data_IF_051805868154
#
_entry.id   IF_051805868154
#
_cell.length_a   1.000
_cell.length_b   1.000
_cell.length_c   1.000
_cell.angle_alpha   90.00
_cell.angle_beta   90.00
_cell.angle_gamma   90.00
#
_symmetry.space_group_name_H-M   'P 1'
#
loop_
_entity.id
_entity.type
_entity.pdbx_description
1 polymer ?
#
# COMPACT_ATOMS: atom_id res chain seq x y z
N UNK A 1 18.08 -1.67 -24.73
CA UNK A 1 16.46 -1.91 -24.68
C UNK A 1 16.12 -0.80 -23.70
N UNK A 2 15.50 0.16 -23.52
CA UNK A 2 14.28 1.20 -23.26
C UNK A 2 13.18 1.12 -22.39
N UNK A 3 13.85 1.21 -20.47
CA UNK A 3 12.43 0.81 -19.98
C UNK A 3 11.53 2.18 -19.87
N UNK A 4 12.06 2.94 -19.99
CA UNK A 4 10.89 4.12 -20.18
C UNK A 4 12.18 5.94 -20.44
N UNK A 5 10.98 6.90 -19.71
CA UNK A 5 11.56 8.09 -20.40
C UNK A 5 11.21 9.14 -19.50
N UNK A 6 12.12 10.51 -19.26
CA UNK A 6 11.25 11.57 -18.68
C UNK A 6 10.03 12.57 -19.44
N UNK A 7 9.63 12.52 -18.20
CA UNK A 7 7.81 13.53 -19.02
C UNK A 7 8.19 14.43 -18.10
N UNK A 8 9.30 16.16 -18.93
CA UNK A 8 9.54 16.96 -18.30
C UNK A 8 8.42 17.89 -17.99
N UNK A 9 7.39 17.73 -18.68
CA UNK A 9 6.05 18.77 -18.51
C UNK A 9 5.26 18.07 -17.47
N UNK A 10 5.46 16.84 -16.92
CA UNK A 10 4.76 16.08 -15.38
C UNK A 10 6.00 16.12 -14.38
N UNK A 11 7.11 16.56 -15.10
CA UNK A 11 8.27 16.30 -13.83
C UNK A 11 8.04 14.61 -13.78
N UNK A 12 8.04 14.08 -14.31
CA UNK A 12 7.85 12.19 -13.63
C UNK A 12 9.04 11.49 -14.57
N UNK A 13 9.37 10.53 -14.08
CA UNK A 13 9.89 9.49 -14.96
C UNK A 13 8.87 8.42 -14.99
N UNK A 14 8.44 7.99 -16.21
CA UNK A 14 7.97 7.35 -16.83
C UNK A 14 8.43 5.75 -17.47
N UNK A 15 8.23 4.41 -16.91
CA UNK A 15 8.53 3.32 -16.78
C UNK A 15 7.79 2.61 -17.27
N UNK A 16 8.05 1.81 -18.43
CA UNK A 16 7.24 1.28 -19.98
C UNK A 16 7.13 -0.26 -19.95
N UNK A 17 7.63 -0.53 -18.81
CA UNK A 17 7.31 -2.19 -18.88
C UNK A 17 7.60 -2.12 -17.06
N UNK A 18 7.52 -3.50 -16.57
CA UNK A 18 7.06 -3.55 -15.19
C UNK A 18 8.56 -4.58 -15.23
N UNK A 19 9.62 -5.25 -15.68
CA UNK A 19 10.45 -6.35 -16.32
C UNK A 19 12.00 -5.37 -16.19
N UNK A 20 12.17 -4.35 -15.29
CA UNK A 20 13.35 -3.70 -15.47
C UNK A 20 14.49 -4.39 -14.73
N UNK A 21 15.85 -4.13 -15.46
CA UNK A 21 16.89 -4.71 -14.37
C UNK A 21 17.26 -5.14 -12.86
N UNK A 22 16.49 -4.03 -12.43
CA UNK A 22 16.60 -4.06 -10.75
C UNK A 22 15.25 -3.20 -10.55
N UNK A 23 14.74 -3.05 -8.98
CA UNK A 23 13.25 -2.81 -9.04
C UNK A 23 13.75 -1.06 -8.82
N UNK A 24 13.07 0.04 -9.62
CA UNK A 24 13.62 1.13 -9.81
C UNK A 24 12.17 2.14 -8.68
N UNK A 25 13.30 2.81 -8.13
CA UNK A 25 11.66 3.19 -6.75
C UNK A 25 11.83 4.73 -6.58
N UNK A 26 10.83 5.13 -5.80
CA UNK A 26 10.57 6.35 -5.54
C UNK A 26 10.33 6.62 -4.05
N UNK A 27 10.63 8.04 -3.58
CA UNK A 27 10.64 8.11 -2.02
C UNK A 27 9.45 8.99 -2.07
N UNK A 28 8.20 8.87 -1.08
CA UNK A 28 7.25 9.39 -0.82
C UNK A 28 7.38 9.59 0.75
N UNK A 29 6.55 11.14 1.10
CA UNK A 29 6.96 12.27 2.11
C UNK A 29 8.21 13.00 2.57
N UNK A 30 8.18 13.75 3.03
CA UNK A 30 9.08 14.91 3.81
C UNK A 30 9.53 15.09 4.95
N UNK A 31 8.49 14.67 6.04
CA UNK A 31 8.55 14.98 7.33
C UNK A 31 8.81 14.10 8.81
N UNK A 32 8.04 12.90 8.91
CA UNK A 32 8.05 11.93 9.66
C UNK A 32 7.97 10.93 9.31
N UNK A 33 6.42 10.94 8.38
CA UNK A 33 6.19 9.72 7.97
C UNK A 33 6.82 9.18 6.52
N UNK A 34 7.28 7.91 6.20
CA UNK A 34 8.37 7.87 4.83
C UNK A 34 7.54 6.85 3.98
N UNK A 35 7.91 6.56 2.64
CA UNK A 35 7.49 5.18 2.08
C UNK A 35 8.62 5.04 0.93
N UNK A 36 8.97 3.84 0.77
CA UNK A 36 9.53 3.77 -0.41
C UNK A 36 8.77 2.55 -1.37
N UNK A 37 8.78 2.99 -2.95
CA UNK A 37 7.54 2.54 -3.73
C UNK A 37 8.62 2.03 -4.68
N UNK A 38 8.09 0.92 -5.25
CA UNK A 38 8.56 0.63 -6.46
C UNK A 38 7.84 1.02 -7.66
N UNK A 39 8.39 0.46 -8.59
CA UNK A 39 7.41 0.33 -9.78
C UNK A 39 6.70 -0.76 -9.87
N UNK A 40 6.96 -1.87 -9.32
CA UNK A 40 5.87 -2.71 -9.07
C UNK A 40 4.82 -2.50 -8.12
N UNK A 41 5.26 -1.82 -7.01
CA UNK A 41 4.17 -1.72 -5.57
C UNK A 41 5.42 -2.12 -4.68
N UNK A 42 6.21 -3.13 -4.56
CA UNK A 42 6.92 -3.17 -3.78
C UNK A 42 7.57 -2.44 -2.97
N UNK A 43 7.90 -2.41 -1.99
CA UNK A 43 8.89 -1.16 -0.89
C UNK A 43 7.98 -1.56 0.55
N UNK A 44 8.33 -0.42 1.90
CA UNK A 44 7.85 -0.39 2.89
C UNK A 44 7.35 1.06 3.17
N UNK A 45 6.81 0.83 4.29
CA UNK A 45 6.98 2.03 4.71
C UNK A 45 6.71 2.31 6.30
N UNK A 46 7.66 3.93 6.95
CA UNK A 46 8.72 4.00 8.34
C UNK A 46 7.84 5.39 8.73
N UNK A 47 7.89 5.29 10.35
CA UNK A 47 8.02 6.18 10.91
C UNK A 47 9.08 7.36 11.29
N UNK A 48 10.18 7.89 10.92
CA UNK A 48 10.99 8.19 11.46
C UNK A 48 12.39 7.90 10.95
N UNK A 49 12.33 6.75 11.88
CA UNK A 49 13.15 5.26 11.51
C UNK A 49 12.78 4.21 10.77
N UNK A 50 14.05 3.97 9.96
CA UNK A 50 13.26 3.27 9.08
C UNK A 50 13.96 1.74 9.45
N UNK A 51 14.61 1.33 11.02
CA UNK A 51 14.90 0.20 11.42
C UNK A 51 14.07 0.18 12.36
N UNK A 52 13.73 0.99 13.42
CA UNK A 52 13.08 1.03 14.82
C UNK A 52 11.77 1.43 14.54
N UNK A 53 11.25 1.44 13.76
CA UNK A 53 9.73 2.31 13.72
C UNK A 53 9.07 1.78 12.20
N UNK A 54 9.95 0.77 11.71
CA UNK A 54 8.96 -0.05 10.45
C UNK A 54 7.94 -0.29 10.49
N UNK A 55 6.81 0.33 9.56
CA UNK A 55 5.71 -0.33 9.63
C UNK A 55 5.35 -1.26 8.62
N UNK A 56 5.65 -1.62 7.78
CA UNK A 56 5.31 -2.70 6.71
C UNK A 56 6.51 -3.48 6.24
N UNK A 57 6.96 -4.61 6.08
CA UNK A 57 7.61 -5.30 6.55
C UNK A 57 8.16 -5.68 4.42
N UNK A 58 9.67 -5.29 4.62
CA UNK A 58 9.86 -5.33 3.41
C UNK A 58 11.57 -6.37 3.57
N UNK A 59 12.39 -7.20 2.54
CA UNK A 59 13.60 -8.22 2.96
C UNK A 59 14.36 -7.71 1.54
N UNK A 60 15.67 -7.10 1.58
CA UNK A 60 15.89 -6.93 0.36
C UNK A 60 16.46 -7.90 -0.79
N UNK A 61 16.78 -9.17 0.08
CA UNK A 61 17.41 -10.62 -0.23
C UNK A 61 16.25 -11.60 -0.50
N UNK A 62 15.50 -11.24 -1.24
CA UNK A 62 14.29 -12.18 -1.50
C UNK A 62 14.07 -12.64 -2.99
N UNK A 63 13.80 -13.78 -3.30
CA UNK A 63 13.95 -14.42 -4.73
C UNK A 63 12.07 -15.06 -4.78
N UNK A 64 11.68 -14.29 -5.82
CA UNK A 64 11.59 -13.16 -7.04
C UNK A 64 12.48 -11.83 -5.94
N UNK A 65 12.91 -10.88 -6.53
CA UNK A 65 13.02 -9.20 -6.43
C UNK A 65 11.88 -8.62 -6.29
N UNK A 66 12.21 -7.52 -5.15
CA UNK A 66 10.74 -6.79 -5.13
C UNK A 66 10.02 -7.56 -4.96
N UNK A 67 9.55 -8.99 -3.49
CA UNK A 67 8.64 -9.60 -3.24
C UNK A 67 7.84 -9.30 -2.08
N UNK A 68 8.23 -8.17 -1.77
CA UNK A 68 7.16 -7.69 -0.50
C UNK A 68 6.86 -6.28 -0.65
N UNK A 69 5.53 -5.77 -0.41
CA UNK A 69 4.72 -4.57 -0.77
C UNK A 69 3.60 -4.45 -0.28
N UNK A 70 2.82 -3.48 -1.04
CA UNK A 70 1.14 -3.15 -0.87
C UNK A 70 1.00 -3.55 -2.14
N UNK A 71 -0.28 -4.64 -2.23
CA UNK A 71 -0.32 -5.62 -3.33
C UNK A 71 -1.90 -5.52 -3.71
N UNK A 72 -2.67 -5.34 -4.41
CA UNK A 72 -3.72 -4.95 -4.62
C UNK A 72 -4.40 -5.54 -5.83
N UNK A 73 -4.52 -7.30 -5.29
CA UNK A 73 -5.04 -8.37 -5.98
C UNK A 73 -6.35 -8.06 -6.95
N UNK A 74 -6.40 -8.23 -8.13
CA UNK A 74 -7.84 -8.28 -8.85
C UNK A 74 -8.50 -9.88 -8.70
N UNK A 75 -9.70 -10.35 -8.88
CA UNK A 75 -10.00 -11.88 -8.95
C UNK A 75 -10.98 -11.57 -10.24
N UNK A 76 -10.70 -11.66 -11.26
CA UNK A 76 -11.79 -11.29 -12.86
C UNK A 76 -11.92 -13.16 -13.12
N UNK A 77 -12.83 -13.76 -13.19
CA UNK A 77 -13.33 -15.23 -13.16
C UNK A 77 -12.01 -15.55 -12.63
N UNK A 78 -11.77 -16.76 -13.13
CA UNK A 78 -9.88 -17.14 -12.69
C UNK A 78 -8.70 -16.34 -12.94
N UNK A 79 -9.44 -15.46 -13.53
CA UNK A 79 -7.79 -14.00 -13.89
C UNK A 79 -7.50 -13.68 -12.95
N UNK A 80 -6.33 -13.75 -11.75
CA UNK A 80 -5.65 -13.05 -10.81
C UNK A 80 -4.67 -12.33 -11.56
N UNK A 81 -4.56 -11.22 -11.21
CA UNK A 81 -3.74 -10.17 -11.72
C UNK A 81 -3.39 -9.04 -10.65
N UNK A 82 -2.51 -8.04 -11.06
CA UNK A 82 -1.73 -6.90 -9.94
C UNK A 82 -1.75 -5.74 -11.34
N UNK A 83 -2.11 -4.76 -10.84
CA UNK A 83 -1.86 -3.32 -11.67
C UNK A 83 0.37 -3.07 -11.98
N UNK A 84 0.35 -3.73 -10.64
CA UNK A 84 2.09 -3.44 -10.54
C UNK A 84 2.82 -4.37 -11.37
N UNK A 85 2.11 -5.46 -12.15
CA UNK A 85 2.55 -6.98 -12.43
C UNK A 85 2.54 -8.13 -11.63
N UNK A 86 3.71 -7.03 -10.34
CA UNK A 86 3.72 -8.04 -9.06
C UNK A 86 3.23 -8.19 -8.34
N UNK A 87 2.53 -9.20 -7.37
CA UNK A 87 3.51 -10.14 -6.97
C UNK A 87 3.06 -11.58 -7.66
N UNK A 88 1.69 -11.43 -8.60
CA UNK A 88 1.49 -12.36 -9.26
C UNK A 88 2.23 -12.72 -10.74
N UNK A 89 3.01 -11.87 -11.46
CA UNK A 89 3.69 -11.74 -12.29
C UNK A 89 2.75 -12.50 -13.87
N UNK A 90 1.68 -12.05 -13.88
CA UNK A 90 0.35 -12.44 -14.61
C UNK A 90 0.30 -11.02 -16.01
N UNK A 91 0.57 -11.56 -17.08
CA UNK A 91 0.93 -11.15 -18.59
C UNK A 91 -0.28 -9.56 -18.56
N UNK A 92 0.00 -8.33 -18.20
CA UNK A 92 -1.21 -7.19 -18.75
C UNK A 92 -1.07 -7.18 -20.02
N UNK A 93 -2.13 -6.68 -20.57
CA UNK A 93 -2.30 -5.68 -21.45
C UNK A 93 -1.76 -4.70 -22.02
N UNK A 94 -1.34 -4.15 -21.06
CA UNK A 94 -1.20 -2.91 -20.63
C UNK A 94 -0.46 -2.58 -19.69
N UNK A 95 0.92 -1.84 -19.24
CA UNK A 95 1.58 -1.51 -17.86
C UNK A 95 1.68 -0.12 -18.03
N UNK A 96 2.36 0.64 -17.28
CA UNK A 96 2.81 2.03 -17.49
C UNK A 96 2.75 2.37 -15.81
N UNK A 97 3.83 2.91 -15.30
CA UNK A 97 4.26 3.78 -13.99
C UNK A 97 4.77 5.00 -14.40
N UNK A 98 4.24 6.01 -13.64
CA UNK A 98 5.25 7.16 -13.59
C UNK A 98 5.41 7.21 -11.80
N UNK A 99 6.91 7.94 -11.93
CA UNK A 99 7.71 8.11 -10.58
C UNK A 99 7.50 9.86 -10.81
N UNK A 100 6.64 10.26 -9.86
CA UNK A 100 7.04 11.87 -10.18
C UNK A 100 7.05 12.71 -8.27
N UNK A 101 7.20 13.63 -8.17
CA UNK A 101 7.20 14.59 -7.12
C UNK A 101 6.92 14.53 -6.07
N UNK A 102 6.91 13.23 -4.95
CA UNK A 102 6.42 13.16 -3.69
C UNK A 102 4.74 11.63 -4.07
N UNK A 103 4.47 11.46 -5.19
CA UNK A 103 3.82 10.50 -5.42
C UNK A 103 4.17 9.58 -6.69
N UNK A 104 3.65 7.73 -6.96
CA UNK A 104 3.75 7.43 -7.99
C UNK A 104 2.42 7.14 -8.20
N UNK A 105 2.24 6.44 -9.68
CA UNK A 105 1.25 6.20 -10.18
C UNK A 105 1.20 4.83 -11.10
N UNK A 106 0.99 3.86 -10.78
CA UNK A 106 0.82 2.75 -11.31
C UNK A 106 -0.30 2.20 -12.62
N UNK A 107 -0.37 1.73 -13.81
CA UNK A 107 -1.50 1.57 -14.27
C UNK A 107 -1.22 0.27 -15.05
N UNK A 108 -1.92 -0.82 -14.26
CA UNK A 108 -2.40 -2.22 -15.54
C UNK A 108 -3.53 -2.64 -15.72
N UNK A 109 -3.81 -2.99 -17.09
CA UNK A 109 -4.70 -3.17 -17.85
C UNK A 109 -4.84 -4.81 -18.10
N UNK A 110 -5.94 -5.26 -17.64
CA UNK A 110 -6.35 -6.56 -18.50
C UNK A 110 -7.86 -7.16 -18.51
N UNK A 111 -8.14 -7.77 -19.37
CA UNK A 111 -9.07 -8.03 -19.98
C UNK A 111 -10.01 -6.97 -19.27
N UNK A 112 -9.71 -5.91 -20.66
CA UNK A 112 -10.53 -4.31 -20.67
C UNK A 112 -10.89 -3.76 -19.20
N UNK A 113 -10.06 -4.57 -17.97
CA UNK A 113 -10.27 -3.39 -16.91
C UNK A 113 -8.79 -2.66 -16.89
N UNK A 114 -9.08 -1.76 -16.11
CA UNK A 114 -7.99 -0.94 -16.22
C UNK A 114 -8.22 -0.67 -14.34
N UNK A 115 -7.18 -1.01 -14.32
CA UNK A 115 -6.52 -0.26 -12.53
C UNK A 115 -5.11 0.59 -12.23
N UNK A 116 -5.78 1.60 -11.85
CA UNK A 116 -4.57 2.85 -11.88
C UNK A 116 -4.50 3.10 -9.80
N UNK A 117 -3.54 2.89 -9.36
CA UNK A 117 -3.12 2.78 -8.29
C UNK A 117 -1.99 4.37 -8.06
N UNK A 118 -2.88 5.14 -7.53
CA UNK A 118 -1.90 6.34 -6.80
C UNK A 118 -1.33 6.53 -5.50
N UNK A 119 -0.22 6.91 -5.63
CA UNK A 119 0.09 6.19 -3.98
C UNK A 119 0.90 7.68 -3.70
N UNK A 120 1.03 8.13 -2.56
CA UNK A 120 1.33 9.42 -2.00
C UNK A 120 1.20 9.50 -0.56
N UNK A 121 2.30 10.32 0.31
CA UNK A 121 1.97 10.60 1.92
C UNK A 121 1.27 11.91 1.60
N UNK A 122 0.90 11.95 2.18
CA UNK A 122 0.16 13.69 2.38
C UNK A 122 1.17 14.75 3.37
N UNK A 123 1.23 15.97 3.06
CA UNK A 123 2.29 16.43 3.77
C UNK A 123 1.40 16.84 5.36
N UNK A 124 2.46 16.87 6.44
CA UNK A 124 1.76 16.82 7.60
C UNK A 124 1.05 15.90 8.14
N UNK A 125 0.72 14.75 7.58
CA UNK A 125 0.06 14.12 8.16
C UNK A 125 1.50 12.21 8.24
N UNK A 126 0.99 11.84 9.41
CA UNK A 126 1.48 9.76 9.10
C UNK A 126 1.01 9.09 8.63
N UNK A 127 0.56 8.99 7.42
CA UNK A 127 -0.09 7.39 6.29
C UNK A 127 0.84 7.97 5.07
N UNK A 128 -0.06 6.80 4.50
CA UNK A 128 0.21 6.64 2.99
C UNK A 128 -1.14 6.67 2.54
N UNK A 129 -1.32 7.20 1.32
CA UNK A 129 -2.68 6.90 0.18
C UNK A 129 -2.56 6.26 -0.89
N UNK A 130 -3.06 4.90 -0.46
CA UNK A 130 -3.19 4.13 -1.73
C UNK A 130 -4.70 4.29 -2.66
N UNK A 131 -4.94 5.20 -3.64
CA UNK A 131 -6.00 5.05 -4.21
C UNK A 131 -6.06 4.23 -5.67
N UNK A 132 -7.02 3.45 -5.17
CA UNK A 132 -6.94 2.30 -6.41
C UNK A 132 -8.49 2.95 -7.37
N UNK A 133 -8.31 3.32 -8.92
CA UNK A 133 -9.07 3.58 -9.57
C UNK A 133 -9.45 2.38 -10.58
N UNK A 134 -10.32 1.75 -10.45
CA UNK A 134 -11.27 0.75 -11.37
C UNK A 134 -11.78 1.17 -12.17
N UNK A 135 -11.61 0.96 -13.60
CA UNK A 135 -12.46 1.21 -14.70
C UNK A 135 -12.49 0.20 -15.53
N UNK A 136 -14.26 -0.12 -15.90
CA UNK A 136 -14.50 -1.16 -16.95
C UNK A 136 -14.68 -0.19 -18.10
N UNK A 137 -13.57 -0.90 -18.88
CA UNK A 137 -13.66 -0.72 -20.50
C UNK A 137 -14.19 -1.55 -21.59
N UNK A 138 -14.92 -2.75 -21.04
CA UNK A 138 -15.81 -3.50 -21.79
C UNK A 138 -16.92 -2.58 -22.27
N UNK A 139 -17.86 -3.34 -23.07
CA UNK A 139 -19.31 -3.13 -23.32
C UNK A 139 -19.96 -3.78 -22.67
N UNK A 140 -19.96 -5.07 -21.84
CA UNK A 140 -20.42 -5.45 -20.68
C UNK A 140 -20.33 -5.38 -19.14
N UNK A 141 -21.17 -5.79 -18.31
CA UNK A 141 -21.04 -5.40 -16.97
C UNK A 141 -19.80 -5.94 -16.67
N UNK A 142 -19.15 -6.14 -15.91
CA UNK A 142 -17.88 -6.62 -14.88
C UNK A 142 -18.61 -6.89 -13.51
N UNK A 143 -17.98 -8.00 -13.12
CA UNK A 143 -18.74 -8.31 -11.89
C UNK A 143 -16.37 -9.31 -11.37
N UNK A 144 -16.22 -8.68 -9.99
CA UNK A 144 -14.78 -8.96 -9.95
C UNK A 144 -14.26 -8.89 -8.49
N UNK A 145 -13.28 -9.35 -7.90
CA UNK A 145 -13.20 -9.20 -6.41
C UNK A 145 -11.63 -8.25 -5.99
N UNK A 146 -11.61 -7.31 -5.31
CA UNK A 146 -10.32 -7.18 -5.08
C UNK A 146 -9.68 -7.03 -3.44
N UNK A 147 -8.32 -7.45 -3.15
CA UNK A 147 -8.14 -8.17 -2.43
C UNK A 147 -6.95 -7.03 -1.89
N UNK A 148 -6.86 -5.93 -0.79
CA UNK A 148 -5.68 -5.79 -0.64
C UNK A 148 -4.37 -6.73 -0.06
N UNK A 149 -3.50 -6.11 0.46
CA UNK A 149 -2.48 -6.64 0.60
C UNK A 149 -1.10 -6.45 1.45
N UNK A 150 -1.06 -5.79 2.34
CA UNK A 150 0.60 -5.74 3.13
C UNK A 150 1.26 -6.43 4.34
N UNK A 151 1.89 -6.77 4.61
CA UNK A 151 2.69 -7.57 5.67
C UNK A 151 3.30 -6.33 6.83
N UNK A 152 2.64 -6.65 8.22
CA UNK A 152 2.97 -5.58 8.89
C UNK A 152 4.49 -5.95 9.44
N UNK A 153 5.58 -5.02 9.72
CA UNK A 153 6.76 -5.52 10.35
C UNK A 153 6.31 -5.10 11.95
N UNK A 154 7.28 -6.10 12.49
CA UNK A 154 6.87 -5.85 14.24
C UNK A 154 7.85 -5.04 14.48
N UNK A 155 7.94 -3.09 13.54
CA UNK A 155 8.78 -1.75 14.33
C UNK A 155 10.03 -2.50 14.00
N UNK A 156 10.40 -3.50 14.50
CA UNK A 156 12.14 -3.41 14.39
C UNK A 156 12.56 -4.39 13.27
N UNK A 157 12.97 -3.34 12.11
CA UNK A 157 13.25 -4.35 10.91
C UNK A 157 14.49 -5.33 11.13
N UNK A 158 15.21 -5.38 11.97
CA UNK A 158 16.17 -6.13 12.04
C UNK A 158 16.57 -7.24 12.63
N UNK A 159 15.44 -6.93 13.41
CA UNK A 159 15.14 -8.75 14.47
C UNK A 159 13.78 -9.23 13.68
N UNK A 160 13.17 -8.40 12.44
CA UNK A 160 11.67 -8.98 11.76
C UNK A 160 12.84 -10.05 11.07
N UNK A 161 14.20 -9.27 10.42
CA UNK A 161 14.98 -10.02 9.05
C UNK A 161 15.15 -11.11 9.73
N UNK A 162 15.60 -11.28 10.83
CA UNK A 162 16.21 -12.54 11.42
C UNK A 162 15.55 -13.44 11.81
N UNK A 163 14.20 -13.20 12.45
CA UNK A 163 13.24 -14.23 13.08
C UNK A 163 13.22 -13.78 14.79
N UNK A 164 13.90 -13.12 15.16
CA UNK A 164 14.12 -12.97 16.63
C UNK A 164 13.22 -12.27 17.03
N UNK A 165 12.56 -11.48 16.51
CA UNK A 165 11.25 -10.54 16.58
C UNK A 165 10.01 -11.55 17.09
N UNK A 166 9.88 -12.58 16.43
CA UNK A 166 8.76 -14.00 16.87
C UNK A 166 9.17 -13.88 18.26
N UNK A 167 10.21 -13.81 18.46
CA UNK A 167 10.48 -15.01 20.49
C UNK A 167 10.41 -13.25 21.13
N UNK A 168 10.51 -12.51 20.86
CA UNK A 168 10.32 -10.86 21.39
C UNK A 168 9.26 -9.88 21.59
N UNK A 169 8.76 -9.92 20.60
CA UNK A 169 7.50 -9.41 20.16
C UNK A 169 6.59 -10.43 19.56
N UNK A 170 5.11 -9.79 20.06
CA UNK A 170 4.09 -10.68 19.91
C UNK A 170 3.31 -8.83 19.07
N UNK A 171 2.84 -9.87 18.05
CA UNK A 171 1.86 -8.87 16.97
C UNK A 171 0.60 -8.89 17.71
N UNK A 172 -0.29 -8.16 17.60
CA UNK A 172 -1.74 -7.95 18.06
C UNK A 172 -2.54 -7.30 17.00
N UNK A 173 -3.55 -7.63 17.17
CA UNK A 173 -4.83 -7.33 15.72
C UNK A 173 -5.89 -7.23 16.07
N UNK A 174 -6.58 -5.47 15.75
CA UNK A 174 -8.14 -5.24 16.32
C UNK A 174 -8.98 -4.99 15.15
N UNK A 175 -9.82 -5.40 14.70
CA UNK A 175 -10.62 -5.19 13.13
C UNK A 175 -12.09 -4.52 13.78
N UNK A 176 -11.97 -3.49 13.51
CA UNK A 176 -13.16 -2.58 13.48
C UNK A 176 -13.92 -2.30 12.24
N UNK A 177 -15.16 -2.51 11.63
CA UNK A 177 -15.38 -2.10 10.17
C UNK A 177 -14.45 -2.52 9.25
N UNK A 178 -13.88 -1.65 8.25
CA UNK A 178 -13.25 -2.03 7.27
C UNK A 178 -11.25 -1.35 7.83
N UNK A 179 -11.47 -1.48 8.92
CA UNK A 179 -10.07 -0.53 9.73
C UNK A 179 -9.62 -2.18 9.99
N UNK A 180 -8.64 -2.06 10.16
CA UNK A 180 -7.01 -3.48 10.79
C UNK A 180 -6.48 -1.90 11.14
N UNK A 181 -6.41 -2.49 12.40
CA UNK A 181 -5.30 -1.98 13.76
C UNK A 181 -4.15 -2.86 14.22
N UNK A 182 -2.78 -2.95 13.77
CA UNK A 182 -1.91 -3.46 14.46
C UNK A 182 -1.02 -2.71 15.55
N UNK A 183 -0.72 -3.17 16.36
CA UNK A 183 -0.16 -3.14 17.51
C UNK A 183 0.76 -3.97 17.96
N UNK A 184 2.17 -3.69 18.03
CA UNK A 184 3.28 -4.40 19.12
C UNK A 184 3.39 -4.52 20.16
N UNK A 185 3.59 -5.39 20.60
CA UNK A 185 3.78 -5.28 22.43
C UNK A 185 5.10 -6.22 22.52
N UNK A 186 5.89 -5.69 22.81
CA UNK A 186 7.17 -6.18 23.18
C UNK A 186 7.48 -5.90 25.04
N UNK A 187 8.49 -6.02 25.47
CA UNK A 187 9.12 -5.77 27.15
C UNK A 187 8.60 -4.55 27.39
N UNK A 188 8.47 -3.70 26.55
CA UNK A 188 7.57 -2.48 26.52
C UNK A 188 6.19 -2.42 26.26
N UNK A 189 5.29 -1.62 27.01
CA UNK A 189 4.14 -1.77 26.26
C UNK A 189 4.17 -0.47 25.73
N UNK A 190 4.06 0.15 24.25
CA UNK A 190 4.33 0.90 23.16
C UNK A 190 2.82 1.74 22.98
N UNK A 191 2.85 2.99 22.83
CA UNK A 191 2.15 3.97 22.77
C UNK A 191 1.16 4.23 21.32
N UNK A 192 1.80 3.62 20.41
CA UNK A 192 1.70 3.88 19.23
C UNK A 192 1.52 2.51 18.15
N UNK A 193 0.56 2.72 17.05
CA UNK A 193 -0.04 1.50 16.35
C UNK A 193 0.08 1.72 15.00
N UNK A 194 0.02 1.09 13.99
CA UNK A 194 -0.46 1.06 12.67
C UNK A 194 -2.54 0.77 12.39
N UNK A 195 -2.84 1.37 11.57
CA UNK A 195 -3.88 1.34 10.88
C UNK A 195 -3.62 0.96 9.16
N UNK A 196 -4.73 0.01 8.68
CA UNK A 196 -5.11 -0.09 7.01
C UNK A 196 -6.17 -0.04 6.97
N UNK A 197 -7.08 0.99 6.46
CA UNK A 197 -8.32 0.90 6.29
C UNK A 197 -8.86 1.19 4.48
N UNK A 198 -10.13 1.20 4.67
CA UNK A 198 -10.61 1.37 3.17
C UNK A 198 -12.29 1.95 3.25
N UNK A 199 -12.25 2.60 2.32
CA UNK A 199 -13.43 3.90 2.69
C UNK A 199 -14.72 3.18 2.29
N UNK A 200 -14.70 1.88 2.37
CA UNK A 200 -15.92 1.49 1.71
C UNK A 200 -15.95 -0.05 2.32
N UNK A 201 -17.30 -0.37 2.85
CA UNK A 201 -17.57 -1.64 3.83
C UNK A 201 -17.09 -2.98 3.07
N UNK A 202 -16.35 -3.61 3.79
CA UNK A 202 -15.95 -4.51 2.98
C UNK A 202 -16.50 -6.12 2.95
N UNK A 203 -16.31 -7.39 1.88
CA UNK A 203 -17.10 -8.25 2.37
C UNK A 203 -16.04 -9.31 3.26
N UNK A 204 -14.72 -8.81 3.21
CA UNK A 204 -14.20 -10.36 4.25
C UNK A 204 -13.08 -9.61 4.64
N UNK A 205 -12.21 -9.99 5.77
CA UNK A 205 -10.60 -9.68 5.94
C UNK A 205 -9.88 -10.77 6.01
N UNK A 206 -8.75 -10.68 6.02
CA UNK A 206 -7.62 -11.37 6.67
C UNK A 206 -6.28 -10.89 7.61
N UNK A 207 -5.88 -11.63 8.76
CA UNK A 207 -4.87 -10.63 9.04
C UNK A 207 -3.84 -11.98 9.55
N UNK A 208 -4.22 -12.76 9.25
CA UNK A 208 -3.05 -13.78 9.50
C UNK A 208 -2.57 -14.25 8.58
N UNK A 209 -0.97 -14.17 8.30
CA UNK A 209 -0.34 -14.33 6.53
C UNK A 209 -0.52 -15.88 6.11
N UNK A 210 -0.70 -16.51 7.47
CA UNK A 210 -0.86 -18.40 6.91
C UNK A 210 -1.93 -18.36 6.60
N UNK A 211 -2.80 -17.84 7.30
CA UNK A 211 -4.21 -18.18 6.24
C UNK A 211 -4.71 -17.69 5.35
N UNK A 212 -4.09 -16.00 5.01
CA UNK A 212 -4.42 -15.62 3.63
C UNK A 212 -3.61 -16.30 2.24
N UNK A 213 -2.18 -16.84 2.85
CA UNK A 213 -1.22 -17.53 1.53
C UNK A 213 -1.49 -18.82 1.57
N UNK A 214 -1.58 -19.47 2.33
CA UNK A 214 -2.43 -21.01 2.39
C UNK A 214 -0.82 -21.86 2.61
N UNK A 215 -0.60 -23.06 3.10
CA UNK A 215 0.39 -23.98 3.20
C UNK A 215 1.18 -23.63 2.12
N UNK A 216 2.70 -23.87 1.73
CA UNK A 216 3.23 -23.63 0.65
C UNK A 216 3.24 -22.91 -0.07
N UNK A 217 2.16 -22.24 -0.56
CA UNK A 217 2.09 -20.91 -0.75
C UNK A 217 2.90 -19.84 -0.74
N UNK A 218 2.93 -18.57 -2.12
CA UNK A 218 3.37 -17.44 -1.88
C UNK A 218 3.21 -16.39 -2.20
N UNK A 219 2.83 -14.68 -2.07
CA UNK A 219 2.41 -14.28 -2.34
C UNK A 219 1.87 -13.96 -4.22
N UNK A 220 2.74 -14.80 -4.67
CA UNK A 220 2.29 -14.55 -6.32
C UNK A 220 0.84 -15.77 -6.24
N UNK A 221 0.19 -16.54 -5.31
CA UNK A 221 -0.65 -17.39 -5.85
C UNK A 221 -1.25 -17.52 -4.45
N UNK A 222 -2.14 -16.91 -3.35
CA UNK A 222 -2.32 -16.60 -2.11
C UNK A 222 -3.91 -17.53 -2.36
N UNK A 223 -3.87 -18.35 -1.45
CA UNK A 223 -5.36 -19.47 -1.12
C UNK A 223 -6.21 -18.60 -1.54
N UNK A 224 -6.59 -17.51 -0.57
CA UNK A 224 -7.50 -16.49 0.09
C UNK A 224 -7.71 -16.26 -1.36
N UNK A 225 -6.82 -15.37 -2.38
CA UNK A 225 -7.46 -15.02 -3.86
C UNK A 225 -7.73 -16.13 -4.66
N UNK A 226 -7.12 -16.95 -4.82
CA UNK A 226 -7.47 -17.85 -5.90
C UNK A 226 -8.86 -18.77 -5.47
N UNK A 227 -9.75 -18.68 -3.84
CA UNK A 227 -10.69 -19.24 -3.79
C UNK A 227 -11.53 -18.53 -4.22
N UNK A 228 -11.08 -16.65 -4.12
CA UNK A 228 -12.08 -15.91 -4.16
C UNK A 228 -12.87 -15.17 -3.03
N UNK A 229 -12.38 -15.69 -1.32
CA UNK A 229 -13.01 -15.06 -0.28
C UNK A 229 -11.59 -15.45 1.17
N UNK A 230 -11.98 -14.63 1.42
CA UNK A 230 -11.45 -14.29 2.75
C UNK A 230 -11.70 -15.12 3.97
N UNK A 231 -11.12 -15.38 4.71
CA UNK A 231 -11.41 -16.51 5.71
C UNK A 231 -11.86 -15.64 7.67
N UNK A 232 -11.73 -14.67 7.09
CA UNK A 232 -12.00 -13.50 8.41
C UNK A 232 -10.76 -13.77 9.58
N UNK A 233 -9.70 -14.45 9.29
CA UNK A 233 -8.89 -14.91 10.23
C UNK A 233 -8.35 -13.87 11.37
N UNK A 234 -8.40 -14.13 12.26
CA UNK A 234 -7.21 -12.95 13.00
C UNK A 234 -6.15 -13.51 13.68
N UNK A 235 -4.97 -12.72 13.68
CA UNK A 235 -3.62 -13.01 13.69
C UNK A 235 -3.37 -12.65 15.55
N UNK A 236 -2.61 -13.43 15.76
CA UNK A 236 -1.89 -13.61 17.15
C UNK A 236 -0.65 -13.74 17.38
N UNK A 237 0.25 -13.12 18.06
CA UNK A 237 2.12 -13.39 17.36
C UNK A 237 2.59 -12.63 17.17
N UNK A 238 2.92 -13.32 15.61
CA UNK A 238 3.71 -13.28 14.44
C UNK A 238 2.59 -13.26 12.74
N UNK A 239 3.89 -12.42 12.46
CA UNK A 239 3.50 -12.41 10.82
C UNK A 239 2.27 -11.91 10.33
N UNK A 240 1.33 -10.84 11.38
CA UNK A 240 0.08 -10.24 11.07
C UNK A 240 0.12 -9.50 9.62
N UNK A 241 -0.98 -9.81 8.69
CA UNK A 241 -1.08 -8.64 7.24
C UNK A 241 -2.41 -7.90 7.47
N UNK A 242 -2.67 -7.32 6.49
CA UNK A 242 -4.29 -6.42 6.22
C UNK A 242 -4.30 -6.78 5.07
N UNK A 243 -5.32 -7.62 4.84
CA UNK A 243 -6.46 -8.01 3.83
C UNK A 243 -7.99 -7.49 3.54
N UNK A 244 -7.86 -6.75 2.86
CA UNK A 244 -9.68 -6.19 3.09
C UNK A 244 -9.76 -7.10 1.83
N UNK A 245 -11.48 -7.81 1.61
CA UNK A 245 -12.04 -8.32 0.63
C UNK A 245 -13.25 -6.81 0.26
N UNK A 246 -13.44 -7.02 -1.03
CA UNK A 246 -13.95 -5.90 -1.54
C UNK A 246 -14.43 -6.14 -2.86
N UNK A 247 -15.76 -6.78 -2.76
CA UNK A 247 -16.87 -7.21 -4.37
C UNK A 247 -16.92 -5.61 -5.32
N UNK A 248 -16.89 -5.76 -6.23
CA UNK A 248 -16.83 -4.59 -7.22
C UNK A 248 -17.62 -5.22 -8.34
N UNK A 249 -18.98 -4.62 -8.57
CA UNK A 249 -19.17 -4.61 -9.88
C UNK A 249 -19.41 -3.20 -10.58
N UNK A 250 -18.73 -3.28 -12.29
CA UNK A 250 -19.08 -2.15 -12.63
C UNK A 250 -19.86 -2.01 -14.32
N UNK A 251 -20.54 -1.37 -14.71
CA UNK A 251 -21.41 -0.95 -15.87
C UNK A 251 -20.30 -0.89 -16.52
N UNK A 252 -20.82 -0.59 -18.44
CA UNK A 252 -19.67 -0.48 -19.53
C UNK A 252 -19.07 0.87 -19.13
N UNK A 253 -17.92 1.26 -19.26
CA UNK A 253 -17.57 2.55 -18.79
C UNK A 253 -17.96 3.29 -17.56
N UNK A 254 -18.01 2.65 -16.46
CA UNK A 254 -18.14 3.07 -15.15
C UNK A 254 -16.44 2.70 -14.59
N UNK A 255 -16.25 3.93 -13.02
CA UNK A 255 -15.02 3.78 -12.51
C UNK A 255 -15.58 3.64 -10.87
N UNK A 256 -14.86 3.41 -10.22
CA UNK A 256 -14.93 3.24 -8.75
C UNK A 256 -13.44 3.47 -8.54
N UNK A 257 -13.64 4.45 -7.34
CA UNK A 257 -12.38 5.02 -6.36
C UNK A 257 -12.09 3.96 -5.13
N UNK A 258 -11.51 3.12 -4.65
CA UNK A 258 -11.11 2.78 -3.47
C UNK A 258 -9.92 3.08 -2.94
N UNK A 259 -10.23 3.93 -1.67
CA UNK A 259 -9.40 4.72 -0.81
C UNK A 259 -8.95 4.41 0.17
N UNK A 260 -7.11 3.84 0.29
CA UNK A 260 -6.77 2.91 1.10
C UNK A 260 -5.86 3.60 1.94
N UNK A 261 -5.97 3.97 3.47
CA UNK A 261 -5.19 4.73 4.20
C UNK A 261 -3.71 3.77 5.35
N UNK A 262 -2.87 3.68 5.06
CA UNK A 262 -1.76 3.17 6.00
C UNK A 262 -1.29 4.13 7.00
N UNK A 263 -1.50 4.22 8.01
CA UNK A 263 -1.55 5.30 8.73
C UNK A 263 -0.84 4.63 9.88
N UNK A 264 0.28 5.52 11.23
CA UNK A 264 0.68 5.48 12.05
C UNK A 264 0.19 6.35 13.00
N UNK A 265 -0.56 6.00 13.40
CA UNK A 265 -0.96 6.81 15.37
C UNK A 265 0.46 6.56 16.46
N UNK A 266 0.16 7.57 17.09
CA UNK A 266 0.62 7.45 18.41
C UNK A 266 0.04 8.56 19.68
N UNK A 267 -0.48 7.49 20.53
CA UNK A 267 -1.64 8.56 21.32
C UNK A 267 -0.81 8.98 22.39
N UNK A 268 -1.13 9.86 23.45
CA UNK A 268 -0.34 10.13 24.78
C UNK A 268 -0.77 9.12 25.89
N UNK A 269 0.47 8.54 26.52
CA UNK A 269 0.92 7.65 27.40
C UNK A 269 -0.77 7.72 28.49
N UNK A 270 -0.86 8.22 28.59
CA UNK A 270 -2.21 8.28 29.81
C UNK A 270 -3.48 8.05 28.53
N UNK A 271 -3.70 7.81 27.44
CA UNK A 271 -4.65 7.54 26.41
C UNK A 271 -4.74 6.98 25.72
N UNK A 272 -3.26 5.58 26.08
CA UNK A 272 -2.91 4.73 25.22
C UNK A 272 -4.26 4.00 25.36
N UNK A 273 -4.97 3.64 25.90
CA UNK A 273 -5.94 2.31 26.17
C UNK A 273 -7.91 3.01 26.33
N UNK A 274 -8.38 2.99 25.48
CA UNK A 274 -10.32 2.86 25.43
C UNK A 274 -10.61 2.20 26.88
N UNK A 275 -9.64 1.00 26.83
CA UNK A 275 -10.14 -0.11 28.01
C UNK A 275 -8.65 -1.20 27.94
N UNK A 276 -8.90 -1.81 28.70
CA UNK A 276 -7.73 -2.86 29.05
C UNK A 276 -7.61 -4.10 27.76
N UNK A 277 -6.58 -3.75 27.79
CA UNK A 277 -5.96 -4.88 26.13
C UNK A 277 -6.26 -3.77 24.74
N UNK A 278 -7.55 -3.07 24.39
CA UNK A 278 -8.35 -1.93 23.79
C UNK A 278 -7.43 -1.13 22.95
N UNK A 279 -7.08 -1.00 22.12
CA UNK A 279 -6.36 0.33 21.48
C UNK A 279 -7.59 1.63 21.51
N UNK A 280 -6.84 2.75 22.21
CA UNK A 280 -7.74 4.16 21.62
C UNK A 280 -7.76 4.47 20.09
N UNK A 281 -8.80 3.97 19.54
CA UNK A 281 -8.36 4.53 17.80
C UNK A 281 -9.53 5.56 17.18
N UNK A 282 -9.13 6.85 18.55
CA UNK A 282 -10.12 7.70 17.98
C UNK A 282 -9.43 8.58 17.42
N UNK A 283 -8.19 8.91 17.33
CA UNK A 283 -7.24 9.84 16.34
C UNK A 283 -6.72 8.91 15.00
N UNK A 284 -7.09 7.69 14.52
CA UNK A 284 -7.03 6.91 13.49
C UNK A 284 -7.83 6.94 13.05
N UNK A 285 -9.26 6.99 13.26
CA UNK A 285 -10.76 7.35 13.13
C UNK A 285 -10.59 8.83 12.45
N UNK A 286 -10.18 9.64 13.41
CA UNK A 286 -9.66 10.86 12.68
C UNK A 286 -9.20 10.89 11.31
N UNK A 287 -8.01 10.57 11.36
CA UNK A 287 -6.91 9.96 10.23
C UNK A 287 -7.92 9.95 8.93
N UNK A 288 -8.60 8.41 9.21
CA UNK A 288 -9.10 7.75 8.24
C UNK A 288 -10.49 8.94 7.48
N UNK A 289 -10.76 9.31 8.27
CA UNK A 289 -11.91 10.35 8.08
C UNK A 289 -11.93 11.30 7.08
N UNK A 290 -10.52 11.72 7.51
CA UNK A 290 -9.70 13.19 6.35
C UNK A 290 -9.82 12.74 5.25
N UNK A 291 -9.91 11.28 4.64
CA UNK A 291 -9.00 10.56 3.40
C UNK A 291 -10.39 9.45 2.87
N UNK A 292 -11.46 10.14 3.25
CA UNK A 292 -12.69 9.06 2.60
C UNK A 292 -13.26 8.94 1.49
N UNK A 293 -12.92 10.60 0.99
CA UNK A 293 -13.65 11.01 -0.36
C UNK A 293 -12.59 10.90 -1.42
N UNK A 294 -12.45 11.21 -3.03
CA UNK A 294 -12.01 11.28 -3.90
C UNK A 294 -11.56 12.26 -3.44
N UNK A 295 -12.55 13.59 -3.25
CA UNK A 295 -12.50 14.69 -3.44
C UNK A 295 -11.09 15.72 -2.21
N UNK A 296 -11.85 14.77 -0.79
CA UNK A 296 -10.27 14.99 -0.07
C UNK A 296 -8.45 14.14 -0.15
N UNK A 297 -8.75 13.07 -1.20
CA UNK A 297 -7.79 12.72 -0.87
C UNK A 297 -6.96 13.69 -2.69
N UNK A 298 -7.75 14.48 -3.46
CA UNK A 298 -7.36 15.03 -4.44
C UNK A 298 -6.75 16.81 -3.35
N UNK A 299 -7.93 16.96 -2.91
CA UNK A 299 -7.09 18.33 -2.15
C UNK A 299 -5.89 17.60 -1.59
N UNK A 300 -5.72 16.56 -1.40
CA UNK A 300 -4.45 16.37 -0.10
C UNK A 300 -2.99 16.11 -0.97
N UNK A 301 -3.77 16.02 -2.14
CA UNK A 301 -2.59 15.48 -3.97
C UNK A 301 -2.27 17.01 -4.16
N UNK A 302 -2.98 17.82 -3.98
CA UNK A 302 -2.68 19.57 -4.54
C UNK A 302 -1.71 20.21 -3.41
N UNK A 303 -2.50 19.84 -2.46
CA UNK A 303 -1.68 20.58 -1.16
C UNK A 303 0.14 20.17 -1.39
N UNK A 304 0.37 18.54 -1.92
CA UNK A 304 1.75 17.81 -1.95
C UNK A 304 2.29 18.64 -3.40
N UNK A 305 1.84 18.13 -4.28
CA UNK A 305 2.11 18.80 -5.80
C UNK A 305 2.53 21.21 -5.22
N UNK A 306 1.88 21.54 -4.81
CA UNK A 306 2.34 22.63 -4.46
C UNK A 306 3.20 23.31 -3.60
N UNK A 307 3.29 21.93 -2.29
CA UNK A 307 4.41 22.26 -1.32
C UNK A 307 5.87 21.93 -2.67
N UNK A 308 5.90 21.19 -3.40
CA UNK A 308 7.16 20.40 -4.43
C UNK A 308 7.74 21.31 -5.24
N UNK A 309 6.21 21.72 -5.20
CA UNK A 309 6.54 23.38 -6.63
C UNK A 309 7.20 24.77 -5.98
N UNK A 310 6.67 24.70 -4.52
CA UNK A 310 7.57 26.13 -3.86
C UNK A 310 8.89 25.72 -3.36
N UNK A 311 9.48 24.35 -3.12
CA UNK A 311 10.05 24.37 -2.63
C UNK A 311 11.39 24.14 -3.96
N UNK A 312 10.94 23.76 -4.94
CA UNK A 312 11.91 23.65 -6.06
C UNK A 312 11.84 24.94 -6.97
N UNK A 313 10.68 25.88 -7.02
CA UNK A 313 11.20 26.98 -7.77
C UNK A 313 11.87 28.12 -6.88
N UNK A 314 12.88 27.83 -6.18
CA UNK A 314 13.52 28.57 -5.33
C UNK A 314 15.15 28.70 -6.41
N UNK A 315 14.98 27.74 -7.49
CA UNK A 315 16.22 27.40 -7.73
C UNK A 315 15.92 26.69 -9.31
N UNK A 316 16.16 27.51 -9.79
CA UNK A 316 15.52 26.72 -11.94
C UNK A 316 16.54 27.26 -12.87
N UNK A 317 17.46 26.24 -13.43
CA UNK A 317 18.59 26.21 -14.40
C UNK A 317 18.14 26.56 -15.85
N UNK A 318 18.63 26.39 -16.66
CA UNK A 318 18.36 26.19 -18.13
C UNK A 318 19.43 26.15 -18.76
N UNK A 319 20.06 24.60 -19.19
CA UNK A 319 20.41 24.38 -19.76
C UNK A 319 20.93 23.86 -21.30
N UNK A 320 21.55 23.61 -22.06
CA UNK A 320 21.27 22.93 -23.83
C UNK A 320 22.01 21.83 -23.68
N UNK A 321 22.64 21.19 -22.60
CA UNK A 321 22.64 19.49 -22.25
C UNK A 321 21.16 19.23 -21.64
N UNK A 322 20.73 18.20 -22.03
CA UNK A 322 19.91 17.25 -21.82
C UNK A 322 20.27 16.57 -20.63
N UNK A 323 21.65 16.27 -20.21
CA UNK A 323 21.57 15.72 -19.27
C UNK A 323 21.76 16.91 -17.58
N UNK A 324 21.82 17.77 -17.73
CA UNK A 324 21.89 19.10 -16.68
C UNK A 324 20.30 19.20 -16.28
#
# INVERSE_FOLDING_TARGET
>A
MKFGHFSDTAREYVITTPRTPLPWINYLGSEAFFSLVSHTAGGYSFYKDAKLRRITRYRYNNVPADSNGRYYYIKDGDTVWNPGWQPTQTELDSYECRHGLGYSIITGKKNSLTAKLELFVPVGDNCEIDRLVLTNGSDASKSFTVFSYLEFCLWNAVDDSTNFQRNFSTGEVEVEGSTIYHKTEYRERRNHYALFTVNTPIDGFDTSRDAFLGAWRSNANPEVVENGRCTNSVAHGWAPVGVHQVNVTLQPGESRSLIFVLGYIENPEDEKWAAPGVINKTRAQAMAARYATDAQVDAALARLHDHWNNLLSTYSVKSSDEKL
#
